data_IF_722947930772
#
_entry.id   IF_722947930772
#
_cell.length_a   1.000
_cell.length_b   1.000
_cell.length_c   1.000
_cell.angle_alpha   90.00
_cell.angle_beta   90.00
_cell.angle_gamma   90.00
#
_symmetry.space_group_name_H-M   'P 1'
#
loop_
_entity.id
_entity.type
_entity.pdbx_description
1 polymer ?
#
# COMPACT_ATOMS: atom_id res chain seq x y z
N UNK A 1 0.73 -6.06 20.70
CA UNK A 1 -0.27 -6.59 20.43
C UNK A 1 -0.11 -6.94 19.15
N UNK A 2 -0.20 -8.37 18.81
CA UNK A 2 0.01 -9.37 17.49
C UNK A 2 -1.01 -8.77 16.73
N UNK A 3 -1.47 -8.77 15.52
CA UNK A 3 -2.55 -8.81 14.43
C UNK A 3 -2.51 -10.07 13.22
N UNK A 4 -3.34 -10.86 13.81
CA UNK A 4 -3.47 -12.19 12.58
C UNK A 4 -3.88 -11.93 11.25
N UNK A 5 -3.35 -11.43 10.23
CA UNK A 5 -4.09 -10.66 8.93
C UNK A 5 -2.52 -11.05 7.59
N UNK A 6 -3.06 -10.34 6.46
CA UNK A 6 -2.47 -10.28 5.88
C UNK A 6 -2.51 -8.99 5.35
N UNK A 7 -1.04 -8.26 4.84
CA UNK A 7 -0.94 -6.66 4.48
C UNK A 7 -1.14 -7.17 2.71
N UNK A 8 -2.61 -5.99 2.67
CA UNK A 8 -3.10 -5.69 1.23
C UNK A 8 -2.67 -4.91 0.49
N UNK A 9 -2.39 -3.54 1.03
CA UNK A 9 -1.63 -2.43 0.41
C UNK A 9 -0.82 -1.68 1.48
N UNK A 10 0.13 -1.34 0.25
CA UNK A 10 0.58 0.00 1.34
C UNK A 10 0.42 1.15 0.27
N UNK A 11 -0.38 2.08 1.21
CA UNK A 11 -0.71 3.73 0.80
C UNK A 11 0.27 4.44 0.83
N UNK A 12 0.72 5.34 0.19
CA UNK A 12 1.56 6.47 0.00
C UNK A 12 1.18 7.59 -0.29
N UNK A 13 1.84 9.14 0.48
CA UNK A 13 1.33 9.97 -0.12
C UNK A 13 1.92 11.28 0.54
N UNK A 14 2.74 12.05 -0.67
CA UNK A 14 3.68 13.38 -0.43
C UNK A 14 2.43 14.32 1.06
N UNK A 15 3.35 14.54 1.97
CA UNK A 15 2.92 15.07 3.24
C UNK A 15 4.27 16.55 3.12
N UNK A 16 3.16 18.05 3.52
CA UNK A 16 4.32 19.09 3.47
C UNK A 16 6.07 19.03 3.43
N UNK A 17 6.66 18.05 4.51
CA UNK A 17 7.94 17.76 4.08
C UNK A 17 8.11 16.32 4.05
N UNK A 18 7.62 15.56 3.57
CA UNK A 18 7.85 14.44 3.00
C UNK A 18 7.32 13.32 2.71
N UNK A 19 7.39 12.10 2.15
CA UNK A 19 6.69 11.03 1.97
C UNK A 19 6.22 10.50 3.18
N UNK A 20 4.86 9.57 2.93
CA UNK A 20 4.77 8.80 4.24
C UNK A 20 4.02 8.20 3.64
N UNK A 21 3.86 6.86 4.50
CA UNK A 21 3.52 5.28 3.95
C UNK A 21 2.38 5.15 5.51
N UNK A 22 1.64 4.53 4.97
CA UNK A 22 0.26 3.64 5.31
C UNK A 22 0.13 2.73 4.94
N UNK A 23 0.12 1.50 5.89
CA UNK A 23 -0.01 -0.16 5.51
C UNK A 23 -1.48 -0.58 5.98
N UNK A 24 -2.25 -1.02 4.75
CA UNK A 24 -3.65 -1.78 5.10
C UNK A 24 -3.25 -3.12 4.67
N UNK A 25 -4.36 -3.68 6.29
CA UNK A 25 -4.38 -5.35 6.62
C UNK A 25 -5.62 -5.69 6.64
N UNK A 26 -5.42 -6.64 6.57
CA UNK A 26 -7.00 -8.09 6.51
C UNK A 26 -6.47 -8.96 7.17
N UNK A 27 -7.77 -9.31 8.13
CA UNK A 27 -7.55 -10.83 8.30
C UNK A 27 -7.60 -11.97 7.12
N UNK A 28 -7.37 -12.97 7.24
CA UNK A 28 -7.69 -13.94 5.96
C UNK A 28 -8.59 -14.69 5.90
N UNK A 29 -9.85 -13.95 6.18
CA UNK A 29 -11.29 -14.28 6.01
C UNK A 29 -11.52 -14.20 4.31
N UNK A 30 -10.70 -13.16 4.05
CA UNK A 30 -10.94 -12.70 2.24
C UNK A 30 -9.99 -13.26 1.61
N UNK A 31 -8.97 -14.00 1.92
CA UNK A 31 -7.53 -14.38 1.16
C UNK A 31 -8.13 -14.99 -0.13
N UNK A 32 -9.13 -16.24 -0.31
CA UNK A 32 -9.57 -17.11 -1.52
C UNK A 32 -10.87 -16.01 -2.05
N UNK A 33 -10.80 -14.85 -1.51
CA UNK A 33 -12.17 -14.25 -2.39
C UNK A 33 -11.73 -13.06 -3.35
N UNK A 34 -11.33 -13.16 -4.30
CA UNK A 34 -10.17 -11.79 -4.82
C UNK A 34 -11.08 -10.65 -4.92
N UNK A 35 -12.35 -10.95 -5.40
CA UNK A 35 -13.30 -9.86 -5.33
C UNK A 35 -13.30 -9.09 -4.32
N UNK A 36 -13.51 -10.02 -2.91
CA UNK A 36 -13.91 -9.11 -1.73
C UNK A 36 -12.49 -8.59 -1.35
N UNK A 37 -10.88 -9.20 -1.59
CA UNK A 37 -10.14 -8.81 -0.84
C UNK A 37 -9.99 -6.86 -1.17
N UNK A 38 -10.36 -6.42 -2.12
CA UNK A 38 -10.25 -5.50 -2.82
C UNK A 38 -11.18 -4.37 -1.74
N UNK A 39 -11.77 -5.08 -1.00
CA UNK A 39 -12.58 -4.29 -0.11
C UNK A 39 -12.83 -4.55 1.41
N UNK A 40 -12.05 -5.61 1.72
CA UNK A 40 -12.10 -5.91 2.94
C UNK A 40 -10.52 -5.62 3.90
N UNK A 41 -10.18 -4.03 4.04
CA UNK A 41 -9.29 -3.40 4.75
C UNK A 41 -9.99 -3.65 6.31
N UNK A 42 -9.49 -4.27 7.22
CA UNK A 42 -10.35 -4.22 8.34
C UNK A 42 -8.96 -3.34 9.37
N UNK A 43 -8.39 -2.95 8.93
CA UNK A 43 -7.78 -2.35 10.30
C UNK A 43 -6.18 -1.35 8.91
N UNK A 44 -6.36 0.20 8.88
CA UNK A 44 -5.27 0.91 8.84
C UNK A 44 -4.20 0.76 9.97
N UNK A 45 -2.78 0.45 9.65
CA UNK A 45 -1.94 1.00 10.56
C UNK A 45 -0.94 2.26 9.78
N UNK A 46 -1.18 3.01 10.35
CA UNK A 46 -0.37 4.79 9.24
C UNK A 46 0.58 4.62 10.51
N UNK A 47 1.77 4.83 9.64
CA UNK A 47 2.72 4.96 10.58
C UNK A 47 3.48 5.96 9.96
N UNK A 48 3.57 7.49 10.59
CA UNK A 48 3.91 8.66 10.22
C UNK A 48 5.22 8.76 10.44
N UNK A 49 6.43 8.29 8.97
CA UNK A 49 7.08 8.77 8.71
C UNK A 49 7.54 9.95 7.68
N UNK A 50 7.76 11.10 8.17
CA UNK A 50 7.78 12.12 7.08
C UNK A 50 9.44 12.20 6.74
N UNK A 51 9.51 10.76 5.39
CA UNK A 51 11.35 11.25 5.05
C UNK A 51 11.18 11.38 3.61
N UNK A 52 12.08 12.24 3.39
CA UNK A 52 12.52 12.12 1.67
C UNK A 52 12.24 11.62 1.00
N UNK A 53 12.53 10.24 1.09
CA UNK A 53 12.66 9.90 -0.12
C UNK A 53 11.43 8.19 0.09
N UNK A 54 10.79 8.17 -0.48
CA UNK A 54 9.61 7.06 -1.16
C UNK A 54 10.20 5.78 -0.28
N UNK A 55 10.82 5.31 -1.15
CA UNK A 55 11.54 3.82 -0.33
C UNK A 55 11.48 4.06 1.43
N UNK A 56 12.30 4.71 1.46
CA UNK A 56 12.03 5.01 3.15
C UNK A 56 11.36 4.79 3.74
N UNK A 57 9.74 5.59 3.68
CA UNK A 57 8.72 5.70 3.64
C UNK A 57 8.44 4.43 3.81
N UNK A 58 7.99 3.53 2.68
CA UNK A 58 7.75 2.27 2.29
C UNK A 58 9.02 1.41 3.41
N UNK A 59 9.81 1.44 3.53
CA UNK A 59 10.56 0.39 4.17
C UNK A 59 10.01 0.84 5.86
N UNK A 60 9.94 1.94 6.22
CA UNK A 60 9.31 1.67 7.61
C UNK A 60 8.24 1.40 7.89
N UNK A 61 7.38 1.34 6.77
CA UNK A 61 6.37 0.95 7.41
C UNK A 61 6.66 -1.34 7.15
N UNK A 62 7.17 -1.25 6.48
CA UNK A 62 7.93 -3.20 6.13
C UNK A 62 7.83 -3.41 7.30
N UNK A 63 8.77 -2.85 8.02
CA UNK A 63 9.53 -2.98 9.10
C UNK A 63 8.50 -2.97 10.23
N UNK A 64 7.52 -2.85 10.32
CA UNK A 64 6.40 -2.97 11.35
C UNK A 64 5.49 -4.20 11.38
N UNK A 65 5.24 -4.63 9.58
CA UNK A 65 4.68 -6.00 9.12
C UNK A 65 4.78 -7.21 10.62
N UNK A 66 6.31 -7.08 10.84
CA UNK A 66 6.81 -8.48 11.40
C UNK A 66 7.14 -7.78 12.99
N UNK A 67 7.03 -6.90 13.46
CA UNK A 67 6.50 -6.04 14.26
C UNK A 67 4.99 -6.96 15.16
N UNK A 68 3.82 -6.11 14.24
CA UNK A 68 2.71 -6.63 14.35
C UNK A 68 2.33 -7.95 14.19
N UNK A 69 2.89 -8.93 13.76
CA UNK A 69 2.89 -10.05 13.48
C UNK A 69 2.02 -10.62 11.89
N UNK A 70 2.03 -9.89 11.01
CA UNK A 70 1.43 -9.44 10.16
C UNK A 70 2.21 -10.53 8.77
N UNK A 71 1.35 -10.85 7.98
CA UNK A 71 2.36 -11.63 6.92
C UNK A 71 1.74 -10.59 5.63
N UNK A 72 2.73 -11.15 4.64
CA UNK A 72 2.62 -10.49 3.32
C UNK A 72 1.40 -11.43 2.67
N UNK A 73 0.54 -10.71 1.88
CA UNK A 73 -0.35 -11.71 1.01
C UNK A 73 0.09 -12.02 0.29
N UNK A 74 0.15 -13.54 -0.12
CA UNK A 74 0.42 -14.77 -1.27
C UNK A 74 0.07 -14.17 -2.71
N UNK A 75 -1.08 -13.18 -2.78
CA UNK A 75 -1.56 -12.87 -3.85
C UNK A 75 -0.99 -11.88 -4.32
N UNK A 76 0.12 -11.23 -3.48
CA UNK A 76 0.78 -9.68 -4.11
C UNK A 76 0.46 -8.38 -2.84
N UNK A 77 1.21 -7.64 -2.69
CA UNK A 77 0.65 -6.11 -2.21
C UNK A 77 0.67 -5.20 -2.86
N UNK A 78 -0.78 -4.36 -2.85
CA UNK A 78 -0.54 -3.32 -3.89
C UNK A 78 0.08 -1.86 -3.43
N UNK A 79 0.98 -1.25 -4.12
CA UNK A 79 1.20 -0.18 -3.82
C UNK A 79 0.60 1.28 -4.29
N UNK A 80 -0.41 1.52 -3.50
CA UNK A 80 -1.23 3.06 -4.05
C UNK A 80 -0.40 4.79 -3.43
N UNK A 81 -0.76 5.46 -4.35
CA UNK A 81 -0.94 7.04 -4.09
C UNK A 81 -2.77 7.24 -3.18
N UNK A 82 -2.42 7.86 -2.00
CA UNK A 82 -3.49 8.09 -1.22
C UNK A 82 -4.77 8.80 -2.02
N UNK A 83 -5.78 8.22 -2.12
CA UNK A 83 -7.09 8.85 -2.85
C UNK A 83 -6.68 9.34 -4.23
N UNK A 84 -5.86 8.07 -4.76
CA UNK A 84 -5.40 8.16 -6.43
C UNK A 84 -4.72 9.43 -7.39
N UNK A 85 -4.64 10.25 -6.36
CA UNK A 85 -4.26 11.42 -6.33
C UNK A 85 -4.73 12.53 -6.67
N UNK A 86 -5.92 12.42 -7.14
CA UNK A 86 -7.35 13.23 -6.81
C UNK A 86 -7.31 13.52 -5.42
N UNK A 87 -7.12 13.79 -4.17
CA UNK A 87 -7.00 14.40 -3.44
C UNK A 87 -6.03 16.08 -3.24
N UNK A 88 -7.22 16.99 -2.84
CA UNK A 88 -6.36 18.10 -2.98
C UNK A 88 -5.41 18.07 -1.53
N UNK A 89 -5.48 17.56 -0.47
CA UNK A 89 -5.04 17.22 0.55
C UNK A 89 -3.37 16.79 0.50
N UNK A 90 -3.64 15.63 -0.66
CA UNK A 90 -1.99 15.07 -0.54
C UNK A 90 -1.85 15.14 -1.92
N UNK A 91 -1.88 16.02 -2.69
CA UNK A 91 -1.22 16.06 -4.33
C UNK A 91 -0.21 15.55 -4.32
N UNK A 92 -0.35 15.02 -5.99
CA UNK A 92 0.82 13.72 -6.03
C UNK A 92 2.25 14.75 -6.82
N UNK A 93 3.10 14.52 -6.84
CA UNK A 93 4.04 14.45 -8.07
C UNK A 93 3.78 14.34 -8.94
N UNK A 94 4.59 15.19 -10.24
CA UNK A 94 3.86 15.04 -11.73
C UNK A 94 4.07 13.52 -12.13
N UNK A 95 5.77 13.17 -11.68
CA UNK A 95 5.70 12.04 -11.59
C UNK A 95 5.80 10.81 -10.68
N UNK A 96 4.49 10.92 -10.18
CA UNK A 96 4.49 9.80 -8.62
C UNK A 96 3.98 8.62 -9.50
N UNK A 97 3.65 8.01 -10.37
CA UNK A 97 3.02 6.93 -11.09
C UNK A 97 4.36 6.28 -11.62
N UNK A 98 5.41 6.57 -11.88
CA UNK A 98 6.88 6.22 -12.39
C UNK A 98 7.40 5.79 -11.36
N UNK A 99 7.28 6.93 -10.11
CA UNK A 99 8.27 6.85 -8.70
C UNK A 99 7.11 4.87 -7.81
N UNK A 100 5.94 5.22 -7.98
CA UNK A 100 4.92 3.57 -7.64
C UNK A 100 5.79 2.76 -8.10
N UNK A 101 5.97 2.97 -9.64
CA UNK A 101 6.04 1.43 -10.27
C UNK A 101 7.47 1.13 -10.18
N UNK A 102 8.27 1.77 -10.15
CA UNK A 102 9.81 1.49 -9.70
C UNK A 102 10.32 0.66 -8.08
N UNK A 103 8.98 1.87 -7.22
CA UNK A 103 9.20 0.96 -6.03
C UNK A 103 8.48 -0.30 -6.41
N UNK A 104 7.23 -0.48 -6.93
CA UNK A 104 6.69 -1.80 -6.90
C UNK A 104 7.42 -2.95 -7.31
N UNK A 105 7.98 -2.53 -8.65
CA UNK A 105 9.03 -3.24 -9.65
C UNK A 105 10.48 -4.01 -8.79
N UNK A 106 11.30 -3.28 -7.67
CA UNK A 106 11.96 -3.27 -6.45
C UNK A 106 11.64 -4.35 -5.88
N UNK A 107 10.46 -4.36 -5.79
CA UNK A 107 9.80 -5.27 -4.70
C UNK A 107 9.12 -6.97 -4.69
N UNK A 108 8.77 -6.95 -6.09
CA UNK A 108 8.34 -7.82 -6.56
C UNK A 108 6.92 -7.35 -6.34
N UNK A 109 6.12 -6.12 -6.28
CA UNK A 109 4.89 -5.82 -5.59
C UNK A 109 4.03 -5.78 -6.69
N UNK A 110 2.35 -5.70 -7.06
CA UNK A 110 1.87 -5.11 -7.70
C UNK A 110 1.35 -3.94 -7.82
N UNK A 111 1.13 -2.79 -8.63
CA UNK A 111 1.21 -1.37 -8.54
C UNK A 111 -0.45 -1.60 -9.57
N UNK A 112 -1.26 -0.56 -8.88
CA UNK A 112 -2.09 -0.08 -9.38
C UNK A 112 -2.70 -0.10 -10.46
N UNK A 113 -1.85 -0.37 -11.61
CA UNK A 113 -2.51 -0.59 -13.00
C UNK A 113 -2.57 -1.59 -13.26
N UNK A 114 -2.12 -2.51 -12.31
CA UNK A 114 -2.10 -4.19 -12.84
C UNK A 114 -3.76 -4.40 -12.33
N UNK A 115 -3.84 -4.03 -11.21
CA UNK A 115 -5.18 -4.16 -10.21
C UNK A 115 -6.39 -3.45 -11.26
N UNK A 116 -6.39 -2.11 -11.74
CA UNK A 116 -6.96 -1.98 -12.75
C UNK A 116 -7.12 -2.83 -14.10
N UNK A 117 -6.53 -2.56 -14.93
CA UNK A 117 -6.41 -3.41 -15.82
C UNK A 117 -7.27 -4.98 -15.51
N UNK A 118 -7.19 -5.56 -14.22
CA UNK A 118 -7.93 -6.52 -14.06
C UNK A 118 -9.85 -5.94 -13.99
N UNK A 119 -9.99 -4.91 -13.52
CA UNK A 119 -11.33 -4.11 -13.10
C UNK A 119 -11.99 -4.02 -14.85
N UNK A 120 -11.08 -3.63 -15.25
CA UNK A 120 -11.92 -3.32 -16.58
C UNK A 120 -11.96 -4.46 -17.91
N UNK A 121 -11.41 -5.71 -17.54
CA UNK A 121 -11.81 -6.69 -18.03
C UNK A 121 -13.11 -8.03 -17.64
N UNK A 122 -13.95 -7.46 -17.16
CA UNK A 122 -15.17 -7.85 -16.13
C UNK A 122 -16.25 -7.38 -16.74
#
# INVERSE_FOLDING_TARGET
MKLEGYVTNIVVYLAKEGWVAELDWATGKFLDEPDKQNFATEGTISTMYQVPSLSQAIDAVVDKIQEFGLQKNPMGVALLYKGDAENSKYPAPENYLELLKAESEKRGWVTYDQLTVKKKQI
#
